data_IF_086546465955
#
_entry.id   IF_086546465955
#
_cell.length_a   1.000
_cell.length_b   1.000
_cell.length_c   1.000
_cell.angle_alpha   90.00
_cell.angle_beta   90.00
_cell.angle_gamma   90.00
#
_symmetry.space_group_name_H-M   'P 1'
#
loop_
_entity.id
_entity.type
_entity.pdbx_description
1 polymer ?
#
# COMPACT_ATOMS: atom_id res chain seq x y z
N UNK A 1 7.04 2.53 6.90
CA UNK A 1 6.80 1.28 6.22
C UNK A 1 7.90 0.93 5.35
N UNK A 2 8.59 -0.08 4.86
CA UNK A 2 9.50 -0.29 3.82
C UNK A 2 9.14 -0.23 2.58
N UNK A 3 8.06 0.19 2.33
CA UNK A 3 7.86 0.46 1.08
C UNK A 3 7.32 2.18 0.53
N UNK A 4 7.63 3.01 1.93
CA UNK A 4 7.36 4.66 1.67
C UNK A 4 8.49 5.20 1.09
N UNK A 5 9.62 5.11 1.41
CA UNK A 5 11.06 5.29 0.71
C UNK A 5 11.67 4.95 -0.07
N UNK A 6 10.91 4.12 -1.25
CA UNK A 6 11.62 3.05 -1.83
C UNK A 6 11.41 3.05 -3.54
N UNK A 7 11.66 3.77 -4.47
CA UNK A 7 11.40 3.85 -5.54
C UNK A 7 11.48 2.47 -6.54
N UNK A 8 12.12 1.89 -6.13
CA UNK A 8 12.49 0.13 -6.68
C UNK A 8 11.13 -0.24 -6.52
N UNK A 9 10.81 -0.15 -5.42
CA UNK A 9 8.82 -1.29 -4.53
C UNK A 9 8.27 -0.62 -5.14
N UNK A 10 7.96 0.12 -5.37
CA UNK A 10 6.73 1.19 -5.85
C UNK A 10 6.39 0.98 -7.07
N UNK A 11 7.55 1.01 -7.92
CA UNK A 11 7.60 0.14 -9.61
C UNK A 11 7.75 -1.25 -9.90
N UNK A 12 8.00 -2.02 -9.12
CA UNK A 12 8.15 -3.64 -8.88
C UNK A 12 9.28 -4.01 -10.19
N UNK A 13 8.48 -5.43 -10.69
CA UNK A 13 9.38 -5.78 -11.61
C UNK A 13 9.67 -5.72 -12.67
N UNK A 14 10.50 -5.29 -13.77
CA UNK A 14 10.47 -5.20 -15.12
C UNK A 14 10.77 -3.61 -15.29
N UNK A 15 11.42 -3.00 -13.81
CA UNK A 15 11.61 -1.66 -13.97
C UNK A 15 13.12 -1.47 -13.63
N UNK A 16 14.17 -1.03 -14.62
CA UNK A 16 15.37 -0.96 -14.87
C UNK A 16 16.19 -2.64 -14.93
N UNK A 17 15.92 -3.32 -13.72
CA UNK A 17 16.15 -4.82 -14.39
C UNK A 17 15.12 -5.19 -13.94
N UNK A 18 14.84 -6.82 -15.28
CA UNK A 18 14.63 -7.70 -15.02
C UNK A 18 13.81 -8.69 -13.78
N UNK A 19 14.07 -8.02 -12.71
CA UNK A 19 13.57 -8.35 -11.41
C UNK A 19 13.11 -7.74 -10.54
N UNK A 20 13.37 -5.93 -11.27
CA UNK A 20 13.29 -4.99 -10.60
C UNK A 20 14.72 -4.70 -9.61
N UNK A 21 14.68 -3.41 -9.13
CA UNK A 21 15.87 -2.50 -8.15
C UNK A 21 15.33 -2.40 -6.81
N UNK A 22 16.05 -2.55 -6.04
CA UNK A 22 15.88 -2.39 -4.43
C UNK A 22 16.38 -0.87 -3.89
N UNK A 23 15.68 0.33 -3.73
CA UNK A 23 16.07 1.49 -3.17
C UNK A 23 16.33 2.60 -4.24
N UNK A 24 16.28 3.71 -4.08
CA UNK A 24 16.44 5.27 -5.17
C UNK A 24 16.99 5.62 -6.18
N UNK A 25 18.48 4.95 -6.39
CA UNK A 25 19.58 5.45 -7.12
C UNK A 25 19.51 5.01 -8.47
N UNK A 26 18.42 4.13 -8.94
CA UNK A 26 18.82 3.39 -10.08
C UNK A 26 17.86 3.93 -11.46
N UNK A 27 16.66 5.48 -11.00
CA UNK A 27 15.56 5.96 -12.09
C UNK A 27 15.36 7.11 -10.98
N UNK A 28 14.96 8.00 -12.07
CA UNK A 28 14.38 9.15 -11.80
C UNK A 28 12.74 9.11 -11.48
N UNK A 29 12.50 9.36 -10.30
CA UNK A 29 10.86 9.47 -9.44
C UNK A 29 10.78 9.98 -8.14
N UNK A 30 9.26 10.18 -7.67
CA UNK A 30 9.11 10.98 -6.57
C UNK A 30 9.05 9.69 -5.73
N UNK A 31 9.26 9.38 -4.57
CA UNK A 31 8.57 8.18 -3.74
C UNK A 31 7.84 8.81 -3.08
N UNK A 32 6.71 7.96 -2.63
CA UNK A 32 5.61 8.45 -2.07
C UNK A 32 5.77 9.49 -0.07
N UNK A 33 6.86 8.94 0.24
CA UNK A 33 7.34 9.67 1.35
C UNK A 33 7.84 11.38 1.05
N UNK A 34 8.46 11.43 -0.45
CA UNK A 34 8.80 12.20 -0.93
C UNK A 34 7.76 13.17 -1.69
N UNK A 35 6.84 12.36 -2.34
CA UNK A 35 5.24 13.32 -2.41
C UNK A 35 4.69 13.43 -0.98
N UNK A 36 4.82 12.98 0.34
CA UNK A 36 3.71 13.64 1.41
C UNK A 36 4.23 14.72 1.61
N UNK A 37 5.79 14.93 1.76
CA UNK A 37 6.61 15.70 1.94
C UNK A 37 6.40 17.21 1.65
N UNK A 38 5.83 16.86 -0.21
CA UNK A 38 5.66 18.42 -0.61
C UNK A 38 4.41 18.68 -1.49
N UNK A 39 3.22 17.52 -0.45
CA UNK A 39 1.93 18.15 -0.62
C UNK A 39 1.34 18.43 0.51
N UNK A 40 1.66 18.37 1.71
CA UNK A 40 0.89 18.34 3.23
C UNK A 40 2.07 19.83 3.50
N UNK A 41 0.91 20.48 4.58
CA UNK A 41 1.12 22.19 5.09
C UNK A 41 2.56 22.21 5.19
N UNK A 42 3.43 23.61 5.41
CA UNK A 42 4.52 23.90 5.50
C UNK A 42 4.73 23.40 7.17
N UNK A 43 4.01 23.73 7.65
CA UNK A 43 3.72 23.69 9.22
C UNK A 43 3.40 22.20 9.99
N UNK A 44 3.26 21.48 9.17
CA UNK A 44 3.10 19.84 9.07
C UNK A 44 4.39 19.03 9.25
N UNK A 45 4.39 18.80 10.50
CA UNK A 45 5.71 17.89 11.27
C UNK A 45 5.73 16.51 10.44
N UNK A 46 6.75 15.74 9.23
CA UNK A 46 6.79 14.78 9.60
C UNK A 46 7.69 13.88 9.83
N UNK A 47 7.28 13.07 10.55
CA UNK A 47 8.72 11.60 10.52
C UNK A 47 8.58 10.87 10.41
N UNK A 48 9.59 10.06 9.45
CA UNK A 48 9.28 9.19 8.95
C UNK A 48 10.59 8.26 9.49
N UNK A 49 9.59 6.97 9.82
CA UNK A 49 10.46 6.00 10.53
C UNK A 49 9.87 4.56 9.94
N UNK A 50 10.94 3.48 9.09
CA UNK A 50 10.45 2.73 8.08
C UNK A 50 9.96 1.60 8.99
N UNK A 51 10.76 0.78 10.64
CA UNK A 51 10.06 -0.26 11.14
C UNK A 51 9.75 0.50 12.35
N UNK A 52 8.74 1.38 12.89
CA UNK A 52 8.95 1.64 14.43
C UNK A 52 8.11 0.52 15.36
N UNK A 53 8.98 0.98 16.12
CA UNK A 53 8.29 -0.13 17.46
C UNK A 53 7.04 -0.02 17.99
N UNK A 54 6.32 -0.47 18.22
CA UNK A 54 5.20 -0.35 19.19
C UNK A 54 5.27 0.85 20.41
N UNK A 55 6.23 0.96 21.37
CA UNK A 55 6.76 1.75 22.07
C UNK A 55 7.13 3.05 21.74
N UNK A 56 7.85 3.27 20.41
CA UNK A 56 7.93 4.49 19.90
C UNK A 56 6.43 4.97 18.98
N UNK A 57 5.88 4.55 18.99
CA UNK A 57 4.53 4.65 18.41
C UNK A 57 3.48 5.42 19.55
N UNK A 58 4.00 4.67 20.43
CA UNK A 58 3.02 5.30 21.75
C UNK A 58 3.70 6.47 22.32
N UNK A 59 4.67 6.92 22.52
CA UNK A 59 5.39 7.89 23.38
C UNK A 59 5.21 8.49 22.26
N UNK A 60 5.17 8.91 20.93
CA UNK A 60 5.03 10.08 20.40
C UNK A 60 3.29 10.63 20.20
N UNK A 61 3.31 11.46 20.11
CA UNK A 61 1.97 12.11 19.92
C UNK A 61 1.72 12.63 18.19
N UNK A 62 1.16 11.72 17.53
CA UNK A 62 0.93 11.59 16.13
C UNK A 62 -0.17 11.79 15.72
N UNK A 63 -0.77 12.46 14.89
CA UNK A 63 -2.23 12.80 14.86
C UNK A 63 -2.70 11.69 13.97
N UNK A 64 -2.06 11.05 13.03
CA UNK A 64 -2.60 10.03 12.46
C UNK A 64 -1.09 9.30 11.73
N UNK A 65 -1.05 8.10 10.91
CA UNK A 65 0.14 7.77 10.33
C UNK A 65 -0.26 6.99 9.33
N UNK A 66 0.72 7.14 7.85
CA UNK A 66 0.54 6.36 6.47
C UNK A 66 1.78 5.43 6.41
N UNK A 67 0.86 4.29 6.58
CA UNK A 67 2.24 2.63 6.34
C UNK A 67 1.62 2.52 5.17
N UNK A 68 2.54 2.70 4.53
CA UNK A 68 3.18 1.67 2.99
C UNK A 68 4.26 0.80 2.89
N UNK A 69 3.28 -0.45 2.88
CA UNK A 69 4.21 -1.64 3.15
C UNK A 69 3.32 -2.88 1.32
N UNK A 70 3.84 -3.58 1.41
CA UNK A 70 4.13 -4.50 0.29
C UNK A 70 4.83 -5.45 -0.41
N UNK A 71 4.54 -6.19 -1.60
CA UNK A 71 5.23 -7.00 -1.89
C UNK A 71 6.83 -6.68 -2.27
N UNK A 72 8.23 -7.36 -2.17
CA UNK A 72 9.19 -7.01 -2.93
C UNK A 72 9.11 -6.89 -4.66
N UNK A 73 9.88 -6.31 -5.58
CA UNK A 73 10.05 -6.63 -6.48
C UNK A 73 9.88 -8.33 -7.22
N UNK A 74 9.68 -8.13 -8.78
CA UNK A 74 9.44 -9.73 -9.00
C UNK A 74 9.48 -9.84 -10.38
N UNK A 75 9.39 -10.76 -10.96
CA UNK A 75 9.22 -10.95 -12.16
C UNK A 75 8.94 -12.48 -12.62
N UNK A 76 8.37 -12.96 -13.64
CA UNK A 76 7.85 -14.66 -13.94
C UNK A 76 7.84 -15.04 -12.81
N UNK A 77 8.48 -15.98 -12.79
CA UNK A 77 8.88 -17.64 -11.77
C UNK A 77 9.12 -17.23 -10.10
N UNK A 78 10.22 -16.16 -9.90
CA UNK A 78 10.48 -15.21 -8.61
C UNK A 78 9.20 -14.84 -8.21
N UNK A 79 8.07 -14.58 -8.98
CA UNK A 79 6.76 -14.12 -8.24
C UNK A 79 5.74 -15.12 -7.47
N UNK A 80 6.13 -16.37 -8.01
CA UNK A 80 5.50 -18.20 -7.70
C UNK A 80 5.42 -17.79 -6.42
N UNK A 81 4.57 -17.83 -6.06
CA UNK A 81 3.57 -17.74 -4.36
C UNK A 81 2.52 -18.53 -4.06
N UNK A 82 2.61 -19.51 -2.87
CA UNK A 82 1.13 -20.07 -2.53
C UNK A 82 0.70 -19.84 -0.85
N UNK A 83 1.50 -18.55 -0.95
CA UNK A 83 0.75 -17.97 0.53
C UNK A 83 0.60 -16.30 0.66
N UNK A 84 0.54 -15.89 -0.45
CA UNK A 84 0.24 -14.80 -0.90
C UNK A 84 0.36 -13.43 0.30
N UNK A 85 1.16 -13.87 1.08
CA UNK A 85 1.61 -12.75 2.31
C UNK A 85 2.75 -12.05 1.70
N UNK A 86 2.36 -10.57 2.69
CA UNK A 86 3.65 -9.14 2.18
C UNK A 86 4.91 -10.03 3.49
N UNK A 87 5.53 -9.27 3.46
CA UNK A 87 6.79 -9.82 4.64
C UNK A 87 6.17 -8.88 6.04
N UNK A 88 7.29 -10.06 6.83
CA UNK A 88 6.71 -10.17 8.17
C UNK A 88 7.05 -8.31 9.10
N UNK A 89 8.15 -8.00 8.43
CA UNK A 89 8.45 -7.00 9.04
C UNK A 89 7.17 -6.11 8.22
N UNK A 90 6.78 -6.01 7.35
CA UNK A 90 5.35 -4.94 6.74
C UNK A 90 4.40 -5.65 7.93
N UNK A 91 3.94 -6.52 7.77
CA UNK A 91 2.81 -7.03 9.07
C UNK A 91 2.51 -6.17 10.20
N UNK A 92 4.66 -6.46 10.74
CA UNK A 92 4.36 -6.52 12.09
C UNK A 92 4.68 -4.24 12.13
N UNK A 93 4.77 -4.00 11.17
CA UNK A 93 4.67 -2.23 10.69
C UNK A 93 3.58 -2.03 11.27
N UNK A 94 2.59 -2.30 10.28
CA UNK A 94 0.79 -2.72 10.62
C UNK A 94 0.53 -2.21 11.98
N UNK A 95 0.65 -3.40 12.16
CA UNK A 95 0.43 -3.90 13.69
C UNK A 95 0.69 -3.22 14.73
N UNK A 96 2.32 -2.47 14.58
CA UNK A 96 2.86 -1.26 15.77
C UNK A 96 2.41 -0.23 15.40
N UNK A 97 1.88 0.48 14.54
CA UNK A 97 1.65 1.76 13.82
C UNK A 97 -0.20 2.05 13.93
N UNK A 98 -0.78 0.92 13.46
CA UNK A 98 -2.37 1.24 13.65
C UNK A 98 -2.96 0.54 14.44
N UNK A 99 -2.40 -0.22 15.47
CA UNK A 99 -2.85 -0.48 16.71
C UNK A 99 -2.97 0.81 17.72
N UNK A 100 -2.67 2.00 17.61
CA UNK A 100 -1.77 2.96 18.17
C UNK A 100 -2.85 3.96 18.31
N UNK A 101 -2.22 4.31 16.69
CA UNK A 101 -2.60 5.40 15.92
C UNK A 101 -3.34 5.31 14.88
N UNK A 102 -4.30 6.56 14.33
CA UNK A 102 -4.72 6.37 13.54
C UNK A 102 -3.93 6.37 11.64
N UNK A 103 -4.20 4.91 11.48
CA UNK A 103 -3.71 5.01 10.20
C UNK A 103 -4.52 4.70 9.31
N UNK A 104 -3.45 5.03 7.99
CA UNK A 104 -4.17 4.23 6.28
C UNK A 104 -3.12 3.70 6.14
N UNK A 105 -3.30 2.43 5.76
CA UNK A 105 -2.21 1.08 4.77
C UNK A 105 -2.39 1.59 3.37
N UNK A 106 -1.26 1.75 2.65
CA UNK A 106 -0.66 1.89 1.31
C UNK A 106 -0.16 0.71 0.63
N UNK A 107 -1.06 -0.24 0.18
CA UNK A 107 -0.39 -1.40 -0.02
C UNK A 107 0.13 -1.37 -1.52
N UNK A 108 1.41 -1.61 -1.74
CA UNK A 108 2.06 -2.03 -2.72
C UNK A 108 2.25 -3.25 -3.28
N UNK A 109 1.51 -3.61 -4.41
CA UNK A 109 1.39 -5.10 -4.56
C UNK A 109 0.93 -5.35 -6.06
N UNK A 110 1.33 -6.67 -6.54
CA UNK A 110 0.73 -6.77 -8.23
C UNK A 110 -0.31 -7.47 -8.22
N UNK A 111 -0.96 -7.97 -7.02
CA UNK A 111 -1.90 -8.41 -7.02
C UNK A 111 -2.91 -8.53 -5.79
N UNK A 112 -3.83 -9.24 -5.54
CA UNK A 112 -4.70 -9.56 -4.26
C UNK A 112 -3.56 -10.37 -3.48
N UNK A 113 -3.40 -9.97 -1.77
CA UNK A 113 -2.45 -10.33 -1.00
C UNK A 113 -3.26 -11.01 0.19
N UNK A 114 -3.07 -11.58 1.29
CA UNK A 114 -3.43 -11.60 2.74
C UNK A 114 -3.41 -10.55 3.35
N UNK A 115 -5.12 -10.18 3.64
CA UNK A 115 -4.84 -8.37 4.26
C UNK A 115 -5.84 -8.68 5.86
N UNK A 116 -6.91 -9.54 5.39
CA UNK A 116 -7.66 -9.56 6.74
C UNK A 116 -7.08 -9.48 8.13
N UNK A 117 -6.37 -10.00 8.31
CA UNK A 117 -5.68 -10.08 9.64
C UNK A 117 -5.23 -8.46 10.17
N UNK A 118 -5.66 -7.60 9.26
CA UNK A 118 -5.14 -6.49 9.59
C UNK A 118 -6.48 -5.69 9.69
N UNK A 119 -7.78 -5.86 9.20
CA UNK A 119 -8.30 -5.22 8.48
C UNK A 119 -9.17 -4.51 9.69
N UNK A 120 -9.53 -5.25 11.17
CA UNK A 120 -9.87 -4.31 12.17
C UNK A 120 -9.12 -3.18 12.50
N UNK A 121 -8.30 -3.35 12.55
CA UNK A 121 -7.04 -2.09 13.09
C UNK A 121 -6.57 -0.88 12.05
N UNK A 122 -7.05 -1.13 11.14
CA UNK A 122 -6.67 0.13 10.17
C UNK A 122 -8.09 0.99 9.84
N UNK A 123 -8.06 2.27 9.67
CA UNK A 123 -9.35 3.52 9.10
C UNK A 123 -9.54 3.50 7.43
N UNK A 124 -8.11 2.95 6.93
CA UNK A 124 -8.41 3.12 5.69
C UNK A 124 -6.87 2.03 4.65
N UNK A 125 -7.56 1.55 4.09
CA UNK A 125 -6.80 0.75 3.13
C UNK A 125 -6.81 1.07 1.79
N UNK A 126 -5.58 1.18 1.11
CA UNK A 126 -5.32 1.72 0.10
C UNK A 126 -4.68 0.24 -0.73
N UNK A 127 -5.00 -0.16 -1.97
CA UNK A 127 -4.54 -1.08 -2.98
C UNK A 127 -4.10 -0.18 -4.01
N UNK A 128 -2.55 0.06 -4.17
CA UNK A 128 -1.86 1.56 -4.86
C UNK A 128 -1.63 0.48 -5.69
N UNK A 129 -1.44 -1.35 -5.79
CA UNK A 129 -0.48 -1.83 -6.61
C UNK A 129 1.00 -1.42 -7.14
N UNK A 130 1.37 -1.38 -8.26
CA UNK A 130 2.71 -1.20 -8.26
C UNK A 130 2.89 0.23 -9.25
N UNK A 131 2.39 1.55 -9.12
CA UNK A 131 2.25 3.07 -9.22
C UNK A 131 3.00 3.33 -9.90
N UNK A 132 4.34 2.70 -10.09
CA UNK A 132 5.76 3.12 -10.56
C UNK A 132 6.40 4.19 -10.16
N UNK A 133 6.95 5.20 -11.25
CA UNK A 133 8.08 6.70 -10.68
C UNK A 133 7.04 7.44 -9.95
N UNK A 134 6.17 7.75 -10.41
CA UNK A 134 5.37 8.83 -10.03
C UNK A 134 4.23 8.71 -8.76
N UNK A 135 5.07 8.95 -7.20
CA UNK A 135 4.34 8.72 -6.24
C UNK A 135 3.24 10.00 -5.92
N UNK A 136 3.15 11.34 -6.60
CA UNK A 136 2.43 12.16 -6.44
C UNK A 136 1.19 11.29 -6.93
N UNK A 137 0.55 10.72 -7.36
CA UNK A 137 -0.77 10.16 -8.08
C UNK A 137 -1.29 9.09 -6.74
N UNK A 138 -0.42 9.19 -5.87
CA UNK A 138 -0.72 8.34 -4.21
C UNK A 138 -1.54 9.64 -3.52
N UNK A 139 -0.57 10.36 -3.43
CA UNK A 139 -0.74 11.64 -2.38
C UNK A 139 -2.11 12.45 -2.64
N UNK A 140 -2.16 12.68 -4.07
CA UNK A 140 -3.19 13.52 -5.02
C UNK A 140 -4.63 12.71 -4.36
N UNK A 141 -4.72 11.77 -3.74
CA UNK A 141 -6.20 10.80 -3.80
C UNK A 141 -6.08 10.72 -2.21
N UNK A 142 -4.74 10.37 -1.22
CA UNK A 142 -5.01 10.48 0.00
C UNK A 142 -4.75 11.50 0.82
N UNK A 143 -5.01 12.89 0.26
CA UNK A 143 -4.93 14.42 0.34
C UNK A 143 -6.17 14.91 0.08
N UNK A 144 -6.54 14.03 -0.79
CA UNK A 144 -8.07 14.75 -1.84
C UNK A 144 -8.01 15.84 -2.71
N UNK A 145 -6.89 16.17 -3.40
CA UNK A 145 -6.74 16.68 -4.50
C UNK A 145 -8.23 16.45 -5.13
N UNK A 146 -7.80 14.71 -5.49
CA UNK A 146 -8.82 14.42 -6.48
C UNK A 146 -9.71 13.25 -5.63
N UNK A 147 -10.76 12.73 -5.99
CA UNK A 147 -11.44 11.65 -5.37
C UNK A 147 -11.17 10.28 -5.57
N UNK A 148 -10.98 9.29 -4.77
CA UNK A 148 -10.68 8.12 -5.03
C UNK A 148 -12.14 7.70 -6.25
N UNK A 149 -11.57 6.59 -6.81
CA UNK A 149 -12.36 6.56 -7.86
C UNK A 149 -12.32 5.09 -8.73
N UNK A 150 -11.09 4.49 -8.60
CA UNK A 150 -10.80 2.94 -8.56
C UNK A 150 -11.46 2.09 -8.66
N UNK A 151 -11.87 0.66 -8.97
CA UNK A 151 -12.60 -0.42 -8.99
C UNK A 151 -11.64 -1.58 -9.26
N UNK A 152 -11.66 -2.46 -8.10
CA UNK A 152 -10.85 -3.79 -7.91
C UNK A 152 -10.77 -4.56 -9.54
N UNK A 153 -9.99 -4.97 -10.33
CA UNK A 153 -9.86 -4.96 -11.37
C UNK A 153 -9.84 -6.92 -11.24
N UNK A 154 -9.64 -7.37 -10.38
CA UNK A 154 -9.71 -8.83 -9.28
C UNK A 154 -10.45 -9.02 -8.46
N UNK A 155 -10.64 -9.96 -8.04
CA UNK A 155 -11.51 -10.91 -7.06
C UNK A 155 -10.15 -10.76 -5.64
N UNK A 156 -10.38 -9.81 -4.47
CA UNK A 156 -10.03 -9.70 -3.09
C UNK A 156 -10.49 -11.37 -2.51
N UNK A 157 -9.72 -12.47 -2.07
CA UNK A 157 -10.21 -13.80 -1.62
C UNK A 157 -10.03 -13.31 0.02
N UNK A 158 -10.44 -14.02 0.75
CA UNK A 158 -10.59 -14.02 2.24
C UNK A 158 -8.86 -14.76 2.79
N UNK A 159 -8.92 -16.05 1.85
CA UNK A 159 -7.69 -17.16 2.21
C UNK A 159 -7.14 -17.74 1.07
N UNK A 160 -6.14 -18.43 1.01
CA UNK A 160 -5.08 -18.54 -0.13
C UNK A 160 -6.28 -20.01 -0.68
N UNK A 161 -6.76 -20.47 0.68
CA UNK A 161 -7.27 -21.94 0.01
C UNK A 161 -8.37 -21.92 -0.51
N UNK A 162 -8.72 -20.60 -1.32
CA UNK A 162 -9.78 -20.55 -1.81
C UNK A 162 -9.95 -20.31 -3.34
N UNK A 163 -8.25 -20.30 -3.19
CA UNK A 163 -7.61 -19.99 -5.06
C UNK A 163 -8.09 -21.73 -5.81
N UNK A 164 -8.41 -21.57 -7.14
CA UNK A 164 -8.73 -20.18 -8.18
C UNK A 164 -10.30 -20.26 -7.86
N UNK A 165 -10.64 -18.91 -7.34
CA UNK A 165 -11.98 -18.30 -6.97
C UNK A 165 -12.19 -16.55 -7.95
N UNK A 166 -12.80 -17.26 -9.04
CA UNK A 166 -13.22 -15.87 -10.01
C UNK A 166 -14.65 -15.26 -10.16
N UNK A 167 -15.14 -14.01 -10.36
CA UNK A 167 -16.31 -13.62 -10.18
C UNK A 167 -17.15 -14.21 -11.73
N UNK A 168 -18.43 -14.60 -10.98
CA UNK A 168 -18.89 -15.77 -11.64
C UNK A 168 -19.53 -17.26 -11.20
N UNK A 169 -17.77 -17.21 -10.67
CA UNK A 169 -17.98 -19.28 -10.19
C UNK A 169 -18.80 -19.65 -8.76
N UNK A 170 -19.64 -20.67 -8.90
CA UNK A 170 -20.79 -20.64 -8.30
C UNK A 170 -20.11 -20.74 -6.63
N UNK A 171 -19.24 -21.02 -6.45
CA UNK A 171 -18.38 -20.55 -4.89
C UNK A 171 -17.73 -19.46 -4.28
N UNK A 172 -18.84 -18.29 -5.15
CA UNK A 172 -17.81 -16.73 -5.11
C UNK A 172 -17.98 -16.29 -3.83
N UNK A 173 -17.22 -16.39 -2.86
CA UNK A 173 -17.12 -15.95 -1.64
C UNK A 173 -16.04 -15.14 -1.41
N UNK A 174 -15.94 -13.80 -2.00
CA UNK A 174 -14.55 -12.70 -1.62
C UNK A 174 -14.47 -12.10 -0.48
N UNK A 175 -13.44 -11.82 -0.39
CA UNK A 175 -13.20 -10.44 0.86
C UNK A 175 -13.55 -9.14 0.26
N UNK A 176 -13.35 -9.20 -0.48
CA UNK A 176 -13.97 -7.66 -1.57
C UNK A 176 -13.85 -8.37 -3.34
N UNK A 177 -15.35 -8.09 -3.45
CA UNK A 177 -15.73 -9.01 -4.83
C UNK A 177 -14.92 -7.93 -5.93
N UNK A 178 -14.82 -8.09 -7.28
CA UNK A 178 -14.44 -7.84 -8.26
C UNK A 178 -15.31 -6.16 -8.45
N UNK A 179 -14.94 -5.15 -8.92
CA UNK A 179 -15.72 -4.18 -9.11
C UNK A 179 -15.52 -3.23 -7.63
N UNK A 180 -15.50 -3.98 -6.49
CA UNK A 180 -15.68 -3.10 -5.28
C UNK A 180 -14.36 -2.06 -5.70
N UNK A 181 -14.52 -0.90 -4.63
CA UNK A 181 -14.06 0.37 -4.27
C UNK A 181 -14.64 1.35 -3.71
N UNK A 182 -14.62 1.67 -2.84
CA UNK A 182 -14.87 2.66 -2.19
C UNK A 182 -14.28 4.38 -2.96
N UNK A 183 -15.16 5.63 -2.77
CA UNK A 183 -15.06 6.90 -3.61
C UNK A 183 -15.11 8.02 -2.16
N UNK A 184 -14.23 8.52 -2.54
CA UNK A 184 -14.03 9.93 -2.11
C UNK A 184 -14.66 11.16 -2.94
N UNK A 185 -14.76 12.07 -3.10
CA UNK A 185 -14.78 13.20 -3.42
C UNK A 185 -13.42 14.40 -3.32
N UNK A 186 -13.41 14.86 -3.97
CA UNK A 186 -11.84 15.59 -4.33
C UNK A 186 -12.19 17.30 -3.94
N UNK A 187 -11.59 18.13 -3.48
CA UNK A 187 -11.47 19.20 -2.65
C UNK A 187 -11.13 20.29 -3.45
N UNK A 188 -10.12 19.72 -4.60
CA UNK A 188 -9.41 20.90 -5.71
C UNK A 188 -10.37 20.96 -6.81
N UNK A 189 -10.64 22.14 -7.06
CA UNK A 189 -11.46 22.93 -7.82
C UNK A 189 -10.38 22.76 -9.58
N UNK A 190 -11.24 22.19 -9.99
CA UNK A 190 -11.04 21.77 -11.68
C UNK A 190 -10.68 23.17 -12.75
#
# INVERSE_FOLDING_TARGET
>A
GSHADNLGYQCGGWTIEWQGVDGNNFTSGTTILSAIKNTVDKDTEIVYHENPSLDYVKSNDFSYAIVVVGETPYAETKGDSLNLTISDKGAKTIYNVCGKVKCVVVLITGRPVVIQPHLDMIEGLVAAWLPGSEGYGVTDVLFGDYGFSGKLPRTWFKTVDQLPMNVGDSSYDPLFPFGFGLTTEGNKAT
#
